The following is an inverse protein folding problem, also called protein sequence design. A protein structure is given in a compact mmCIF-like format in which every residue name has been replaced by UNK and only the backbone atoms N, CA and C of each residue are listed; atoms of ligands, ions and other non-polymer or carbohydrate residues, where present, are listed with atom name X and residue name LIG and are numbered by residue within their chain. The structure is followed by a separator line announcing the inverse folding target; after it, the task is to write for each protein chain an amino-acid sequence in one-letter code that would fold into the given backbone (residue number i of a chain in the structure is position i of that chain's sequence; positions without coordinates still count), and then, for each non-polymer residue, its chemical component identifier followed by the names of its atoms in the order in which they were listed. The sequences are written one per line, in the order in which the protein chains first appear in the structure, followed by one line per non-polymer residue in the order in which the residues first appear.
data_IF_725026417932
#
_entry.id   IF_725026417932
#
_cell.length_a   1.000
_cell.length_b   1.000
_cell.length_c   1.000
_cell.angle_alpha   90.00
_cell.angle_beta   90.00
_cell.angle_gamma   90.00
#
_symmetry.space_group_name_H-M   'P 1'
#
loop_
_entity.id
_entity.type
_entity.pdbx_description
1 polymer ?
#
# COMPACT_ATOMS: atom_id res chain seq x y z
N UNK A 1 -14.67 16.10 39.77
CA UNK A 1 -15.67 15.97 39.33
C UNK A 1 -14.40 14.59 38.38
N UNK A 2 -14.81 13.24 38.03
CA UNK A 2 -14.52 12.30 37.34
C UNK A 2 -14.30 12.59 35.77
N UNK A 3 -15.20 13.56 35.40
CA UNK A 3 -15.54 14.18 34.21
C UNK A 3 -14.33 14.86 33.38
N UNK A 4 -13.62 15.34 34.25
CA UNK A 4 -12.51 15.93 34.02
C UNK A 4 -11.13 14.91 32.85
N UNK A 5 -11.32 13.82 33.05
CA UNK A 5 -10.88 12.32 32.61
C UNK A 5 -11.20 12.36 31.26
N UNK A 6 -12.84 12.31 30.84
CA UNK A 6 -13.63 12.09 30.17
C UNK A 6 -13.05 13.16 29.01
N UNK A 7 -12.96 14.34 29.56
CA UNK A 7 -12.50 15.62 28.81
C UNK A 7 -11.32 15.21 27.99
N UNK A 8 -10.29 15.18 28.85
CA UNK A 8 -8.96 14.85 28.46
C UNK A 8 -9.11 13.62 27.37
N UNK A 9 -9.97 12.63 27.34
CA UNK A 9 -10.22 11.37 26.40
C UNK A 9 -10.99 11.97 25.13
N UNK A 10 -11.07 13.64 25.10
CA UNK A 10 -11.99 13.68 23.37
C UNK A 10 -11.16 13.66 22.37
N UNK A 11 -11.14 12.60 21.68
CA UNK A 11 -10.72 12.59 20.74
C UNK A 11 -10.90 13.37 19.86
N UNK A 12 -9.42 14.00 19.32
CA UNK A 12 -9.48 14.81 17.83
C UNK A 12 -9.51 14.36 16.84
N UNK A 13 -10.16 14.94 15.97
CA UNK A 13 -10.82 14.05 14.71
C UNK A 13 -10.12 15.33 13.55
N UNK A 14 -9.52 14.45 12.35
CA UNK A 14 -9.61 14.82 11.49
C UNK A 14 -9.99 14.02 10.27
N UNK A 15 -10.32 14.80 9.39
CA UNK A 15 -11.13 14.29 8.02
C UNK A 15 -10.13 13.63 7.34
N UNK A 16 -10.54 12.42 6.57
CA UNK A 16 -10.32 11.29 5.72
C UNK A 16 -10.11 11.85 4.57
N UNK A 17 -9.23 11.75 3.73
CA UNK A 17 -9.19 12.05 2.51
C UNK A 17 -10.46 11.89 1.30
N UNK A 18 -11.14 10.90 2.04
CA UNK A 18 -12.54 10.65 1.17
C UNK A 18 -13.90 11.31 1.28
N UNK A 19 -13.38 11.71 2.67
CA UNK A 19 -14.78 12.12 3.84
C UNK A 19 -15.85 11.70 4.18
N UNK A 20 -15.35 10.04 4.05
CA UNK A 20 -16.17 9.05 4.82
C UNK A 20 -16.40 9.12 5.89
N UNK A 21 -14.93 9.10 6.96
CA UNK A 21 -14.63 8.94 8.29
C UNK A 21 -13.91 10.32 8.59
N UNK A 22 -14.05 10.62 9.88
CA UNK A 22 -12.56 11.26 10.70
C UNK A 22 -11.73 10.33 11.12
N UNK A 23 -10.42 10.77 11.11
CA UNK A 23 -9.49 10.35 11.71
C UNK A 23 -8.99 10.26 13.16
N UNK A 24 -8.59 10.36 14.15
CA UNK A 24 -8.07 10.64 15.10
C UNK A 24 -6.43 10.88 15.11
N UNK A 25 -6.10 11.81 15.88
CA UNK A 25 -4.72 12.64 15.92
C UNK A 25 -4.18 11.75 16.32
N UNK A 26 -3.92 10.28 16.88
CA UNK A 26 -3.16 9.41 17.25
C UNK A 26 -2.90 8.54 15.98
N UNK A 27 -4.27 8.56 15.00
CA UNK A 27 -3.96 7.81 14.05
C UNK A 27 -3.10 7.97 12.87
N UNK A 28 -3.59 9.56 12.43
CA UNK A 28 -2.49 10.57 12.09
C UNK A 28 -1.02 10.42 11.91
N UNK A 29 -0.61 10.49 13.16
CA UNK A 29 0.67 10.63 13.98
C UNK A 29 1.21 9.50 13.72
N UNK A 30 0.48 8.12 13.56
CA UNK A 30 1.08 6.74 13.15
C UNK A 30 1.21 6.54 12.38
N UNK A 31 -0.13 6.61 11.23
CA UNK A 31 0.31 6.83 9.78
C UNK A 31 1.40 7.75 9.16
N UNK A 32 1.82 8.89 9.84
CA UNK A 32 2.82 9.91 9.57
C UNK A 32 4.13 9.01 9.89
N UNK A 33 4.05 8.34 10.74
CA UNK A 33 5.91 7.86 10.98
C UNK A 33 5.53 6.46 10.08
N UNK A 34 4.80 5.64 9.81
CA UNK A 34 4.62 4.54 8.62
C UNK A 34 5.54 5.12 7.69
N UNK A 35 5.12 6.72 6.92
CA UNK A 35 5.06 6.94 5.75
C UNK A 35 6.74 7.49 5.48
N UNK A 36 7.60 7.19 6.77
CA UNK A 36 9.21 7.58 6.44
C UNK A 36 10.05 6.08 5.84
N UNK A 37 8.75 5.14 5.50
CA UNK A 37 9.72 4.22 4.54
C UNK A 37 8.00 3.05 3.79
N UNK A 38 8.47 3.24 2.81
CA UNK A 38 7.21 2.61 2.08
C UNK A 38 6.73 0.92 2.18
N UNK A 39 7.81 0.46 2.53
CA UNK A 39 7.87 -0.74 3.12
C UNK A 39 7.03 -0.97 4.02
N UNK A 40 7.15 0.08 5.22
CA UNK A 40 6.34 0.04 6.50
C UNK A 40 5.10 0.20 6.10
N UNK A 41 4.82 1.41 5.61
CA UNK A 41 4.09 1.95 4.81
C UNK A 41 2.86 0.82 4.75
N UNK A 42 3.74 0.01 3.55
CA UNK A 42 2.62 -1.19 2.97
C UNK A 42 2.24 -2.19 3.84
N UNK A 43 2.92 -2.31 4.72
CA UNK A 43 2.59 -3.79 6.08
C UNK A 43 1.36 -3.18 6.50
N UNK A 44 1.24 -1.74 6.87
CA UNK A 44 -0.11 -1.65 7.56
C UNK A 44 -1.28 -1.33 6.84
N UNK A 45 -2.15 -2.22 7.12
CA UNK A 45 -3.47 -2.33 6.52
C UNK A 45 -4.14 -0.79 6.01
N UNK A 46 -4.04 -0.22 7.52
CA UNK A 46 -4.72 1.28 7.44
C UNK A 46 -3.81 2.29 6.45
N UNK A 47 -2.66 2.93 6.54
CA UNK A 47 -1.89 2.94 5.75
C UNK A 47 -2.15 2.68 3.73
N UNK A 48 -2.09 1.85 4.14
CA UNK A 48 -2.49 1.21 2.80
C UNK A 48 -3.37 1.62 1.77
N UNK A 49 -4.44 1.52 2.82
CA UNK A 49 -5.70 1.49 2.30
C UNK A 49 -5.83 3.38 2.24
N UNK A 50 -5.19 4.47 3.03
CA UNK A 50 -5.40 5.72 2.57
C UNK A 50 -4.59 5.99 1.77
N UNK A 51 -3.31 5.39 1.44
CA UNK A 51 -2.54 5.49 0.45
C UNK A 51 -3.30 5.41 -1.28
N UNK A 52 -4.22 4.31 -1.12
CA UNK A 52 -4.59 3.64 -2.62
C UNK A 52 -5.79 5.02 -2.32
N UNK A 53 -6.63 5.32 -1.33
CA UNK A 53 -7.73 6.04 -1.49
C UNK A 53 -7.22 7.52 -1.94
N UNK A 54 -6.12 8.06 -1.53
CA UNK A 54 -5.19 9.50 -2.12
C UNK A 54 -4.87 9.46 -3.38
N UNK A 55 -4.67 8.35 -3.91
CA UNK A 55 -3.94 7.97 -5.58
C UNK A 55 -5.23 8.12 -6.13
N UNK A 56 -6.83 7.52 -5.96
CA UNK A 56 -7.77 7.20 -6.07
C UNK A 56 -8.51 8.67 -6.73
N UNK A 57 -8.40 9.83 -5.61
CA UNK A 57 -8.80 10.94 -5.66
C UNK A 57 -7.93 11.85 -6.71
N UNK A 58 -6.69 11.70 -6.64
CA UNK A 58 -5.99 12.48 -7.36
C UNK A 58 -5.91 12.16 -8.90
N UNK A 59 -6.59 10.74 -9.37
CA UNK A 59 -6.41 10.76 -10.60
C UNK A 59 -7.11 11.17 -11.61
N UNK A 60 -6.95 11.86 -12.51
CA UNK A 60 -8.16 11.78 -13.43
C UNK A 60 -8.39 11.14 -14.92
N UNK A 61 -9.17 10.10 -14.57
CA UNK A 61 -8.95 9.19 -15.65
C UNK A 61 -8.66 7.48 -15.22
N UNK A 62 -7.70 6.93 -15.97
CA UNK A 62 -7.11 5.76 -15.94
C UNK A 62 -6.99 5.88 -14.69
N UNK A 63 -5.68 4.56 -13.93
CA UNK A 63 -4.63 4.36 -12.90
C UNK A 63 -3.68 4.78 -13.27
N UNK A 64 -2.94 5.59 -12.65
CA UNK A 64 -1.87 5.67 -12.85
C UNK A 64 -0.71 4.81 -12.68
N UNK A 65 0.82 4.80 -12.97
CA UNK A 65 1.30 3.61 -12.72
C UNK A 65 1.83 3.33 -11.33
N UNK A 66 1.74 4.34 -10.36
CA UNK A 66 1.83 4.00 -9.02
C UNK A 66 0.93 3.10 -8.33
N UNK A 67 -0.24 3.23 -8.72
CA UNK A 67 -1.58 2.64 -8.05
C UNK A 67 -1.73 1.59 -9.09
N UNK A 68 -0.77 0.89 -10.35
CA UNK A 68 -0.84 -0.27 -10.83
C UNK A 68 0.31 -1.14 -10.05
N UNK A 69 1.19 -0.17 -9.55
CA UNK A 69 1.96 -0.98 -9.18
C UNK A 69 2.07 -1.70 -7.15
N UNK A 70 0.97 -0.64 -6.62
CA UNK A 70 0.50 -0.87 -5.78
C UNK A 70 -0.49 -1.94 -5.78
N UNK A 71 -1.46 -2.48 -6.28
CA UNK A 71 -2.38 -3.28 -6.96
C UNK A 71 -1.46 -4.38 -7.32
N UNK A 72 -0.07 -4.81 -7.98
CA UNK A 72 0.83 -5.47 -8.43
C UNK A 72 1.06 -6.01 -6.64
N UNK A 73 1.37 -5.51 -5.78
CA UNK A 73 2.31 -5.52 -5.08
C UNK A 73 1.67 -6.71 -4.23
N UNK A 74 0.13 -5.86 -3.58
CA UNK A 74 -1.06 -6.72 -3.06
C UNK A 74 -1.34 -8.15 -3.35
N UNK A 75 -1.60 -8.51 -4.96
CA UNK A 75 -2.12 -9.50 -5.64
C UNK A 75 -0.64 -10.59 -5.40
N UNK A 76 1.06 -9.90 -5.39
CA UNK A 76 1.91 -10.94 -5.00
C UNK A 76 1.36 -11.11 -3.16
N UNK A 77 1.50 -10.40 -2.32
CA UNK A 77 0.66 -10.59 -1.14
C UNK A 77 -0.45 -11.45 -1.01
N UNK A 78 -1.15 -11.87 -1.99
CA UNK A 78 -2.43 -12.50 -1.56
C UNK A 78 -1.40 -14.07 -1.78
N UNK A 79 -0.99 -14.00 -2.82
CA UNK A 79 -0.29 -15.63 -3.61
C UNK A 79 0.90 -15.94 -2.62
N UNK A 80 1.57 -15.10 -2.05
CA UNK A 80 2.12 -15.58 -0.97
C UNK A 80 1.80 -15.90 0.24
N UNK A 81 0.53 -15.33 0.91
CA UNK A 81 -0.60 -15.91 1.91
C UNK A 81 -0.90 -17.27 1.53
N UNK A 82 -1.11 -17.76 0.19
CA UNK A 82 -1.79 -18.58 0.00
C UNK A 82 -1.06 -19.99 -0.01
N UNK A 83 -0.20 -19.97 0.87
CA UNK A 83 0.90 -21.31 0.71
C UNK A 83 0.03 -22.78 0.29
N UNK A 84 -0.87 -23.15 0.20
CA UNK A 84 -1.61 -24.33 -0.58
C UNK A 84 -2.37 -24.23 -1.44
N UNK A 85 -2.02 -22.93 -2.26
CA UNK A 85 -2.70 -22.76 -3.41
C UNK A 85 -1.77 -23.59 -4.83
N UNK A 86 -2.35 -23.88 -5.50
CA UNK A 86 -1.03 -23.66 -6.53
C UNK A 86 -0.39 -22.93 -7.61
N UNK A 87 0.15 -22.11 -7.99
CA UNK A 87 0.38 -20.92 -8.77
C UNK A 87 0.65 -21.58 -10.17
N UNK A 88 -0.12 -21.25 -11.16
CA UNK A 88 -0.17 -21.60 -12.23
C UNK A 88 -0.02 -20.63 -13.62
N UNK A 89 -0.32 -21.11 -14.52
CA UNK A 89 0.13 -19.55 -15.13
C UNK A 89 -1.11 -18.69 -15.84
N UNK A 90 -2.03 -18.64 -14.89
CA UNK A 90 -3.31 -18.22 -14.89
C UNK A 90 -2.90 -16.53 -13.87
N UNK A 91 -2.34 -17.08 -12.85
CA UNK A 91 -1.98 -16.16 -11.95
C UNK A 91 -0.81 -15.28 -12.19
N UNK A 92 -0.14 -15.95 -13.36
CA UNK A 92 0.62 -14.72 -14.10
C UNK A 92 -0.04 -13.50 -15.10
N UNK A 93 -0.71 -14.51 -16.02
CA UNK A 93 -1.64 -13.81 -16.65
C UNK A 93 -2.44 -12.91 -15.85
N UNK A 94 -2.57 -12.75 -14.44
CA UNK A 94 -3.91 -12.31 -13.52
C UNK A 94 -2.41 -10.49 -13.58
N UNK A 95 -1.39 -10.85 -13.07
CA UNK A 95 -0.42 -10.16 -12.51
C UNK A 95 0.10 -9.17 -14.16
N UNK A 96 0.22 -9.65 -15.15
CA UNK A 96 0.23 -9.21 -16.59
C UNK A 96 -0.91 -7.88 -16.86
N UNK A 97 -1.82 -8.45 -16.58
CA UNK A 97 -3.23 -7.62 -17.09
C UNK A 97 -3.20 -6.52 -16.03
N UNK A 98 -2.11 -6.28 -14.43
CA UNK A 98 -2.18 -5.31 -13.65
C UNK A 98 -1.30 -4.69 -14.20
N UNK A 99 -0.27 -4.81 -15.53
CA UNK A 99 1.17 -4.08 -15.63
C UNK A 99 2.09 -4.89 -15.49
N UNK A 100 2.61 -6.21 -14.80
CA UNK A 100 3.63 -6.34 -14.22
C UNK A 100 4.49 -6.26 -15.82
N UNK A 101 5.82 -5.69 -15.21
CA UNK A 101 7.54 -5.90 -16.30
C UNK A 101 7.27 -6.99 -16.86
N UNK A 102 7.81 -6.87 -18.08
CA UNK A 102 8.28 -7.94 -19.12
C UNK A 102 9.04 -8.67 -18.05
N UNK A 103 10.46 -8.17 -17.94
CA UNK A 103 11.34 -8.36 -17.02
C UNK A 103 10.94 -9.53 -16.02
N UNK A 104 10.36 -8.97 -14.83
CA UNK A 104 9.76 -9.55 -13.96
C UNK A 104 8.42 -10.88 -14.55
N UNK A 105 7.78 -10.89 -15.66
CA UNK A 105 6.88 -12.20 -15.76
C UNK A 105 7.81 -12.95 -16.62
N UNK A 106 9.35 -12.30 -17.43
CA UNK A 106 10.20 -13.73 -17.79
C UNK A 106 10.63 -14.35 -16.42
N UNK A 107 11.35 -13.93 -15.55
CA UNK A 107 11.78 -14.37 -14.61
C UNK A 107 10.72 -15.15 -13.42
N UNK A 108 9.50 -14.86 -13.34
CA UNK A 108 8.84 -15.42 -12.73
C UNK A 108 8.50 -16.95 -13.39
N UNK A 109 8.17 -17.02 -14.65
CA UNK A 109 7.75 -17.78 -15.59
C UNK A 109 8.79 -19.32 -15.67
N UNK A 110 9.87 -18.56 -15.88
CA UNK A 110 11.21 -19.15 -15.23
C UNK A 110 11.16 -20.07 -14.29
N UNK A 111 10.64 -19.64 -12.47
CA UNK A 111 10.78 -20.21 -11.59
C UNK A 111 9.76 -21.08 -11.57
N UNK A 112 8.55 -20.60 -12.34
CA UNK A 112 7.58 -21.93 -12.17
C UNK A 112 7.76 -23.17 -12.88
N UNK A 113 8.68 -23.22 -13.73
CA UNK A 113 9.73 -23.86 -14.49
C UNK A 113 9.96 -24.96 -13.41
N UNK A 114 10.70 -24.62 -11.83
CA UNK A 114 11.47 -25.69 -11.08
C UNK A 114 10.25 -26.53 -10.60
N UNK A 115 9.05 -25.99 -10.57
CA UNK A 115 7.68 -26.76 -9.81
C UNK A 115 8.10 -26.58 -8.09
N UNK A 116 9.35 -25.85 -7.88
CA UNK A 116 8.93 -25.44 -6.40
C UNK A 116 8.52 -24.69 -5.67
N UNK A 117 8.10 -24.41 -4.94
CA UNK A 117 7.50 -23.26 -4.36
C UNK A 117 7.63 -22.15 -3.83
N UNK A 118 9.05 -22.38 -3.50
CA UNK A 118 9.82 -21.61 -2.68
C UNK A 118 10.56 -21.02 -4.20
N UNK A 119 10.78 -21.62 -4.88
CA UNK A 119 11.26 -20.60 -6.24
C UNK A 119 10.32 -19.07 -6.70
N UNK A 120 9.05 -20.11 -6.47
CA UNK A 120 7.82 -19.42 -7.14
C UNK A 120 7.89 -17.89 -5.90
N UNK A 121 7.72 -18.20 -4.83
CA UNK A 121 7.84 -17.22 -3.62
C UNK A 121 8.95 -16.28 -3.58
N UNK A 122 10.19 -16.33 -3.87
CA UNK A 122 10.98 -15.80 -4.50
C UNK A 122 10.72 -14.69 -5.54
N UNK A 123 10.48 -15.37 -6.66
CA UNK A 123 9.96 -14.32 -7.47
C UNK A 123 9.10 -13.46 -7.04
N UNK A 124 7.96 -13.94 -6.44
CA UNK A 124 7.27 -12.50 -6.26
C UNK A 124 7.35 -11.60 -5.08
N UNK A 125 8.25 -12.28 -4.08
CA UNK A 125 8.92 -11.57 -3.47
C UNK A 125 9.98 -10.49 -4.36
N UNK A 126 10.86 -10.72 -5.10
CA UNK A 126 11.76 -9.56 -6.50
C UNK A 126 10.67 -8.38 -6.60
N UNK A 127 8.99 -9.22 -7.59
CA UNK A 127 7.99 -8.08 -7.60
C UNK A 127 7.97 -7.35 -6.92
N UNK A 128 7.42 -7.71 -5.43
CA UNK A 128 7.13 -6.54 -4.44
C UNK A 128 8.08 -5.66 -4.16
N UNK A 129 9.61 -6.12 -4.20
CA UNK A 129 10.90 -4.94 -4.24
C UNK A 129 10.62 -3.90 -5.70
N UNK A 130 10.27 -4.40 -6.61
CA UNK A 130 10.88 -3.67 -7.75
C UNK A 130 8.71 -2.83 -7.58
N UNK A 131 7.67 -3.01 -6.62
CA UNK A 131 6.89 -2.32 -6.55
C UNK A 131 6.85 -1.41 -5.67
N UNK A 132 7.80 -1.62 -4.86
CA UNK A 132 8.21 -0.78 -3.41
C UNK A 132 8.96 0.24 -4.16
N UNK A 133 9.92 0.19 -4.83
CA UNK A 133 11.10 1.36 -5.35
C UNK A 133 10.27 1.75 -6.36
N UNK A 134 9.42 1.45 -6.93
CA UNK A 134 8.73 2.47 -7.69
C UNK A 134 7.81 3.87 -7.00
N UNK A 135 6.84 2.48 -6.26
CA UNK A 135 6.04 3.93 -5.32
C UNK A 135 7.18 4.72 -4.74
N UNK A 136 8.17 4.22 -4.01
CA UNK A 136 8.92 5.45 -3.40
C UNK A 136 9.35 5.87 -4.40
N UNK A 137 10.00 6.23 -5.33
CA UNK A 137 10.13 7.33 -6.27
C UNK A 137 9.31 7.81 -6.56
N UNK A 138 7.69 6.99 -6.61
CA UNK A 138 6.53 7.97 -7.25
C UNK A 138 6.08 9.58 -6.30
N UNK A 139 5.79 10.51 -7.26
CA UNK A 139 5.51 11.33 -6.70
C UNK A 139 3.87 11.57 -5.87
N UNK A 140 2.92 10.35 -6.10
CA UNK A 140 2.24 10.27 -5.27
C UNK A 140 2.32 9.49 -3.43
N UNK A 141 3.59 8.90 -3.62
CA UNK A 141 3.76 8.95 -2.11
C UNK A 141 4.59 9.73 -1.65
N UNK A 142 5.08 10.50 -2.13
CA UNK A 142 5.77 11.84 -1.47
C UNK A 142 4.49 12.92 -0.96
N UNK A 143 3.02 13.19 -1.80
CA UNK A 143 2.90 14.00 -1.87
C UNK A 143 1.53 13.38 -0.78
N UNK A 144 1.52 11.87 -0.74
CA UNK A 144 0.63 11.67 0.41
C UNK A 144 0.96 11.41 1.71
N UNK A 145 2.43 11.67 1.82
CA UNK A 145 3.30 12.20 3.01
C UNK A 145 3.08 13.12 3.22
N UNK A 146 3.03 14.47 2.60
CA UNK A 146 3.40 15.46 2.89
C UNK A 146 1.72 15.99 3.35
N UNK A 147 0.37 15.07 2.34
CA UNK A 147 -0.91 15.39 2.97
C UNK A 147 -1.62 14.80 3.96
N UNK A 148 -0.30 13.72 4.56
CA UNK A 148 -0.38 13.94 5.87
C UNK A 148 0.17 14.41 6.66
N UNK A 149 1.22 15.12 6.63
CA UNK A 149 2.11 15.87 7.37
C UNK A 149 1.28 17.21 7.90
N UNK A 150 0.48 17.44 6.29
CA UNK A 150 -0.38 18.75 6.31
C UNK A 150 -1.44 18.47 7.30
N UNK A 151 -2.15 17.31 7.33
CA UNK A 151 -3.21 17.18 8.68
C UNK A 151 -3.04 17.23 9.78
N UNK A 152 -1.98 16.67 10.47
CA UNK A 152 -0.74 16.52 11.39
C UNK A 152 -1.13 18.18 11.74
N UNK A 153 -0.51 19.48 11.08
CA UNK A 153 -0.62 20.95 10.84
C UNK A 153 -1.51 21.26 11.89
N UNK A 154 -2.64 20.73 10.98
CA UNK A 154 -4.43 21.87 11.57
C UNK A 154 -4.55 21.28 12.58
N UNK A 155 -3.97 20.14 13.23
CA UNK A 155 -4.62 20.21 14.13
C UNK A 155 -4.74 20.71 15.67
N UNK A 156 -5.65 21.30 15.68
CA UNK A 156 -5.38 22.34 16.93
C UNK A 156 -4.90 21.84 18.08
N UNK A 157 -3.69 22.22 18.64
CA UNK A 157 -3.27 21.83 19.87
C UNK A 157 -3.94 22.43 21.47
#
# INVERSE_FOLDING_TARGET
MASCSYKEKVVRLVKCFCGCSDMTVEEVHRIYTLTNSVHETLLDAEATKLLRRFMELRRSGDKNEAEQYLEIYEKCAEFLQEEQRTFTQDEVDELCDLGLPYDLEQDLSKRMLSGQRTDISLGLYRIQGKCRNEIEASSDFRDFRDAIRDKMRRVPK
#
